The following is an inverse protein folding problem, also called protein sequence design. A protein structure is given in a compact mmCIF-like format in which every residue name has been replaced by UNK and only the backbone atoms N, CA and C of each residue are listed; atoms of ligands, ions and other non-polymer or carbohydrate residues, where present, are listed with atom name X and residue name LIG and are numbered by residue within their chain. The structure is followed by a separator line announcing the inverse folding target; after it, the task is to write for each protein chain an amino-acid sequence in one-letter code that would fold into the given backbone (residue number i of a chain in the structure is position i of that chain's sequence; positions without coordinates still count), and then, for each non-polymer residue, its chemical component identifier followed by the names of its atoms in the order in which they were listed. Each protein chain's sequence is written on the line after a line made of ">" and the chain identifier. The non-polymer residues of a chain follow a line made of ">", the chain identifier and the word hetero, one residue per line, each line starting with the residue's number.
data_IF_485246828376
#
_entry.id   IF_485246828376
#
_cell.length_a   1.000
_cell.length_b   1.000
_cell.length_c   1.000
_cell.angle_alpha   90.00
_cell.angle_beta   90.00
_cell.angle_gamma   90.00
#
_symmetry.space_group_name_H-M   'P 1'
#
loop_
_entity.id
_entity.type
_entity.pdbx_description
1 polymer ?
#
# COMPACT_ATOMS: atom_id res chain seq x y z
N UNK A 1 -16.27 12.05 29.40
CA UNK A 1 -14.55 11.92 28.96
C UNK A 1 -14.39 11.17 28.27
N UNK A 2 -14.76 11.00 26.94
CA UNK A 2 -14.49 9.65 26.16
C UNK A 2 -12.94 9.38 25.64
N UNK A 3 -12.81 8.50 25.87
CA UNK A 3 -12.24 7.46 25.45
C UNK A 3 -10.98 7.81 24.35
N UNK A 4 -9.73 8.40 24.61
CA UNK A 4 -8.98 9.07 23.43
C UNK A 4 -8.22 7.31 22.80
N UNK A 5 -8.07 6.66 23.72
CA UNK A 5 -7.46 5.73 23.15
C UNK A 5 -8.34 4.40 22.39
N UNK A 6 -9.60 4.23 22.44
CA UNK A 6 -10.88 3.90 21.64
C UNK A 6 -10.76 4.81 20.50
N UNK A 7 -10.87 5.95 20.08
CA UNK A 7 -10.66 6.60 18.93
C UNK A 7 -9.85 6.30 18.09
N UNK A 8 -8.35 6.51 18.51
CA UNK A 8 -7.52 5.39 17.57
C UNK A 8 -7.05 3.98 17.35
N UNK A 9 -7.47 3.38 18.53
CA UNK A 9 -8.13 1.81 18.10
C UNK A 9 -9.18 1.96 17.37
N UNK A 10 -10.28 2.64 17.17
CA UNK A 10 -11.61 3.04 15.86
C UNK A 10 -11.09 3.09 14.99
N UNK A 11 -10.11 4.07 14.64
CA UNK A 11 -9.16 4.73 13.24
C UNK A 11 -8.44 3.65 12.96
N UNK A 12 -7.67 3.11 13.80
CA UNK A 12 -6.66 1.98 12.84
C UNK A 12 -7.60 0.68 12.65
N UNK A 13 -8.41 0.49 13.48
CA UNK A 13 -9.90 -0.84 13.33
C UNK A 13 -10.41 -0.35 11.87
N UNK A 14 -11.02 1.06 11.96
CA UNK A 14 -12.03 0.91 10.72
C UNK A 14 -11.47 1.41 9.80
N UNK A 15 -9.79 1.66 9.42
CA UNK A 15 -9.14 1.91 8.50
C UNK A 15 -8.75 0.01 8.24
N UNK A 16 -8.66 -0.60 8.96
CA UNK A 16 -8.10 -2.06 8.59
C UNK A 16 -9.15 -2.76 8.03
N UNK A 17 -10.67 -2.42 8.74
CA UNK A 17 -11.65 -3.14 7.87
C UNK A 17 -11.95 -2.40 6.26
N UNK A 18 -11.04 -1.54 6.06
CA UNK A 18 -12.11 -1.02 4.98
C UNK A 18 -10.79 -0.99 4.09
N UNK A 19 -9.62 -0.93 4.29
CA UNK A 19 -8.43 -0.95 3.60
C UNK A 19 -8.51 -2.52 2.89
N UNK A 20 -8.77 -3.83 2.98
CA UNK A 20 -8.83 -5.30 2.34
C UNK A 20 -10.39 -5.00 2.19
N UNK A 21 -10.91 -3.52 1.24
CA UNK A 21 -12.05 -3.49 0.49
C UNK A 21 -11.71 -4.38 -0.76
N UNK A 22 -12.88 -5.36 -0.52
CA UNK A 22 -12.81 -7.16 -1.51
C UNK A 22 -11.48 -7.05 -2.05
N UNK A 23 -10.25 -8.15 -2.45
CA UNK A 23 -9.52 -8.25 -2.65
C UNK A 23 -9.62 -8.38 -4.28
N UNK A 24 -9.94 -7.54 -4.67
CA UNK A 24 -9.86 -7.61 -6.28
C UNK A 24 -9.09 -8.33 -6.72
N UNK A 25 -9.10 -9.60 -7.55
CA UNK A 25 -8.41 -10.32 -7.85
C UNK A 25 -7.71 -9.67 -9.20
N UNK A 26 -6.15 -9.37 -9.39
CA UNK A 26 -5.94 -8.51 -10.59
C UNK A 26 -6.17 -9.49 -11.62
N UNK A 27 -6.63 -9.29 -12.79
CA UNK A 27 -6.72 -10.41 -13.93
C UNK A 27 -5.19 -10.81 -14.48
N UNK A 28 -5.23 -11.97 -14.53
CA UNK A 28 -4.21 -12.28 -15.40
C UNK A 28 -4.03 -11.51 -16.61
N UNK A 29 -4.59 -11.07 -17.05
CA UNK A 29 -4.57 -10.32 -18.76
C UNK A 29 -3.99 -9.03 -17.85
N UNK A 30 -3.99 -8.28 -16.77
CA UNK A 30 -3.53 -7.05 -16.92
C UNK A 30 -2.30 -7.14 -16.13
N UNK A 31 -1.92 -8.12 -15.85
CA UNK A 31 -0.54 -8.96 -15.33
C UNK A 31 0.56 -8.98 -16.60
N UNK A 32 0.19 -9.80 -17.49
CA UNK A 32 0.69 -10.06 -18.81
C UNK A 32 0.89 -8.47 -19.48
N UNK A 33 -0.52 -7.68 -19.68
CA UNK A 33 -0.07 -5.61 -20.09
C UNK A 33 1.11 -5.40 -19.47
N UNK A 34 1.39 -5.38 -18.08
CA UNK A 34 2.08 -4.42 -17.65
C UNK A 34 3.29 -5.07 -17.13
N UNK A 35 3.44 -6.53 -17.34
CA UNK A 35 5.24 -6.94 -17.72
C UNK A 35 5.65 -6.61 -19.64
N UNK A 36 4.42 -6.39 -20.39
CA UNK A 36 4.63 -5.77 -21.61
C UNK A 36 4.75 -4.56 -21.80
N UNK A 37 4.82 -3.53 -20.64
CA UNK A 37 5.25 -2.24 -20.30
C UNK A 37 4.52 -1.53 -20.54
N UNK A 38 2.86 -1.43 -20.74
CA UNK A 38 1.71 -1.24 -20.41
C UNK A 38 1.08 -0.44 -19.34
N UNK A 39 1.13 1.38 -19.67
CA UNK A 39 1.23 2.07 -18.56
C UNK A 39 0.09 1.98 -17.43
N UNK A 40 -0.88 1.85 -18.21
CA UNK A 40 -2.19 2.02 -17.74
C UNK A 40 -2.33 0.64 -16.82
N UNK A 41 -1.88 -0.73 -17.37
CA UNK A 41 -1.57 -1.77 -16.53
C UNK A 41 -0.74 -1.86 -15.04
N UNK A 42 0.03 -1.31 -15.46
CA UNK A 42 1.48 -1.14 -14.21
C UNK A 42 0.81 -0.35 -13.22
N UNK A 43 0.10 0.60 -13.43
CA UNK A 43 -0.74 1.47 -12.62
C UNK A 43 -1.87 0.95 -12.03
N UNK A 44 -2.50 -0.29 -12.56
CA UNK A 44 -3.66 -0.92 -12.09
C UNK A 44 -3.49 -1.68 -10.85
N UNK A 45 -2.09 -2.20 -11.02
CA UNK A 45 -0.85 -3.53 -10.49
C UNK A 45 -0.63 -2.81 -8.66
N UNK A 46 -0.52 -1.39 -9.50
CA UNK A 46 0.42 -0.76 -8.35
C UNK A 46 -0.96 -0.39 -7.07
N UNK A 47 -1.90 0.33 -7.91
CA UNK A 47 -3.22 0.54 -6.93
C UNK A 47 -3.79 -0.46 -6.41
N UNK A 48 -3.98 -1.65 -6.81
CA UNK A 48 -4.10 -3.17 -6.26
C UNK A 48 -3.45 -2.83 -4.84
N UNK A 49 -1.62 -2.92 -4.98
CA UNK A 49 -0.72 -3.03 -3.95
C UNK A 49 -0.97 -1.76 -2.77
N UNK A 50 -1.75 -0.71 -3.26
CA UNK A 50 -1.44 0.25 -2.32
C UNK A 50 -2.00 -0.06 -0.99
N UNK A 51 -2.80 -0.52 -0.56
CA UNK A 51 -3.29 -1.09 0.67
C UNK A 51 -1.89 -1.45 1.48
N UNK A 52 -1.20 -2.34 0.52
CA UNK A 52 -0.12 -3.09 1.38
C UNK A 52 1.06 -2.37 1.10
N UNK A 53 1.15 -1.67 0.37
CA UNK A 53 2.44 -0.69 0.27
C UNK A 53 2.21 0.31 1.58
N UNK A 54 1.73 0.86 1.60
CA UNK A 54 0.68 1.81 2.75
C UNK A 54 1.27 1.24 3.75
N UNK A 55 0.88 0.06 4.24
CA UNK A 55 1.32 -0.40 5.78
C UNK A 55 2.80 -0.91 5.55
N UNK A 56 3.33 -1.24 4.57
CA UNK A 56 4.73 -1.62 4.36
C UNK A 56 5.67 -0.14 5.17
N UNK A 57 4.90 0.81 4.20
CA UNK A 57 5.18 1.82 4.64
C UNK A 57 5.14 2.93 6.26
N UNK A 58 4.21 2.38 6.72
CA UNK A 58 4.08 3.21 8.04
C UNK A 58 5.67 2.90 9.16
N UNK A 59 5.17 4.42 10.02
CA UNK A 59 6.11 4.22 10.70
C UNK A 59 6.24 5.05 12.09
N UNK A 60 6.63 4.81 13.11
CA UNK A 60 5.80 5.64 14.37
C UNK A 60 7.15 6.91 14.49
N UNK A 61 6.60 7.95 14.53
CA UNK A 61 7.46 9.37 14.78
C UNK A 61 6.77 9.88 16.26
N UNK A 62 7.89 10.51 16.57
CA UNK A 62 7.58 11.24 17.99
C UNK A 62 7.65 12.77 17.52
N UNK A 63 6.17 13.67 18.03
CA UNK A 63 6.01 15.07 17.77
C UNK A 63 7.06 15.63 18.89
N UNK A 64 6.85 17.11 19.24
CA UNK A 64 7.86 17.16 19.80
C UNK A 64 7.34 17.80 20.86
N UNK A 65 6.47 17.19 21.06
CA UNK A 65 5.75 17.14 22.91
C UNK A 65 5.65 15.61 23.23
N UNK A 66 6.47 14.93 22.43
CA UNK A 66 6.49 13.66 22.99
C UNK A 66 5.63 12.42 22.60
N UNK A 67 5.00 12.64 22.03
CA UNK A 67 3.63 11.73 21.99
C UNK A 67 4.02 11.28 20.50
N UNK A 68 3.95 9.67 20.22
CA UNK A 68 4.32 8.94 19.33
C UNK A 68 2.61 8.90 18.18
N UNK A 69 3.14 9.10 16.93
CA UNK A 69 2.29 8.95 15.97
C UNK A 69 2.54 8.25 15.11
N UNK A 70 1.52 6.70 14.48
CA UNK A 70 1.64 6.23 13.58
C UNK A 70 1.50 6.75 11.97
N UNK A 71 2.74 7.28 10.85
CA UNK A 71 2.26 7.98 9.65
C UNK A 71 3.27 6.95 8.80
N UNK A 72 2.11 7.52 7.24
CA UNK A 72 3.19 6.45 6.65
C UNK A 72 4.43 7.69 5.93
N UNK A 73 5.92 6.58 5.38
CA UNK A 73 6.98 7.27 5.19
C UNK A 73 6.48 7.77 3.60
N UNK A 74 6.56 8.46 2.86
CA UNK A 74 6.33 8.77 1.67
C UNK A 74 7.47 8.32 1.00
N UNK A 75 8.64 8.36 1.46
CA UNK A 75 10.05 7.83 0.77
C UNK A 75 10.00 6.20 0.60
N UNK A 76 9.55 5.84 1.69
CA UNK A 76 9.71 4.36 2.01
C UNK A 76 8.35 3.99 0.72
N UNK A 77 6.92 4.49 0.57
CA UNK A 77 6.18 3.95 -0.29
C UNK A 77 6.74 4.52 -1.26
N UNK A 78 7.17 5.48 -2.03
CA UNK A 78 7.31 5.75 -2.99
C UNK A 78 8.53 4.72 -3.66
N UNK A 79 10.02 4.22 -2.76
CA UNK A 79 10.70 2.77 -2.98
C UNK A 79 9.75 2.02 -3.60
N UNK A 80 8.57 1.83 -2.50
CA UNK A 80 8.44 0.38 -2.76
C UNK A 80 7.23 0.71 -4.03
N UNK A 81 6.38 1.65 -4.52
CA UNK A 81 5.86 1.15 -5.94
C UNK A 81 6.87 1.20 -7.06
N UNK A 82 8.07 1.93 -7.10
CA UNK A 82 9.01 2.29 -8.04
C UNK A 82 9.44 0.68 -7.92
N UNK A 83 9.73 -0.08 -6.84
CA UNK A 83 10.35 -1.18 -6.74
C UNK A 83 9.15 -2.35 -7.13
N UNK A 84 8.03 -2.24 -6.96
CA UNK A 84 6.90 -3.12 -7.91
C UNK A 84 6.85 -2.91 -9.46
N UNK A 85 7.14 -1.81 -9.61
CA UNK A 85 7.03 -1.53 -10.73
C UNK A 85 7.96 -2.18 -11.65
N UNK A 86 9.47 -1.94 -11.03
CA UNK A 86 10.70 -2.57 -11.45
C UNK A 86 10.44 -4.45 -11.56
N UNK A 87 9.99 -4.89 -10.69
CA UNK A 87 9.62 -6.46 -10.32
C UNK A 87 8.89 -6.74 -11.34
N UNK A 88 7.84 -6.05 -11.63
CA UNK A 88 7.05 -6.41 -12.73
C UNK A 88 7.32 -6.43 -14.28
N UNK A 89 8.15 -5.36 -14.00
CA UNK A 89 9.41 -5.25 -15.83
C UNK A 89 9.63 -6.25 -15.87
N UNK A 90 10.41 -6.68 -15.14
CA UNK A 90 11.72 -8.25 -14.78
C UNK A 90 11.01 -9.48 -15.09
N UNK A 91 10.07 -9.46 -14.46
CA UNK A 91 8.95 -10.40 -14.47
C UNK A 91 8.71 -11.20 -16.14
N UNK A 92 9.06 -12.82 -15.53
CA UNK A 92 8.73 -13.64 -16.82
C UNK A 92 7.78 -14.75 -16.17
N UNK A 93 6.44 -14.36 -17.11
CA UNK A 93 5.03 -15.47 -17.00
C UNK A 93 5.17 -16.65 -17.29
N UNK A 94 6.49 -17.20 -18.07
CA UNK A 94 6.61 -18.58 -18.57
C UNK A 94 7.60 -19.07 -18.95
N UNK A 95 9.02 -18.55 -18.17
CA UNK A 95 9.52 -18.84 -17.46
C UNK A 95 9.47 -20.33 -15.82
#
# INVERSE_FOLDING_TARGET
>A
MRNRKNQNELFSQNVRKSIFGSKQKLKTKTILLAVSGDTEALMEVVDTYKPYIEKLSMRVVMDENGHCREMVDETVKRSLEVGLIAAIMKFHPYI
#
